data_IF_172140550251
#
_entry.id   IF_172140550251
#
_cell.length_a   1.000
_cell.length_b   1.000
_cell.length_c   1.000
_cell.angle_alpha   90.00
_cell.angle_beta   90.00
_cell.angle_gamma   90.00
#
_symmetry.space_group_name_H-M   'P 1'
#
loop_
_entity.id
_entity.type
_entity.pdbx_description
1 polymer ?
#
# COMPACT_ATOMS: atom_id res chain seq x y z
N UNK A 1 6.89 -3.41 13.21
CA UNK A 1 5.86 -3.80 12.64
C UNK A 1 5.80 -5.18 11.86
N UNK A 2 4.94 -5.56 11.32
CA UNK A 2 4.84 -7.45 11.24
C UNK A 2 5.25 -7.17 9.52
N UNK A 3 6.12 -7.38 9.24
CA UNK A 3 6.51 -7.25 7.22
C UNK A 3 5.22 -8.41 6.57
N UNK A 4 5.30 -9.23 7.12
CA UNK A 4 4.36 -10.20 7.08
C UNK A 4 2.13 -10.51 7.23
N UNK A 5 1.76 -10.40 6.29
CA UNK A 5 0.17 -10.69 6.89
C UNK A 5 0.31 -11.89 7.75
N UNK A 6 -0.35 -12.52 7.87
CA UNK A 6 -1.42 -13.67 9.06
C UNK A 6 -1.43 -15.09 7.35
N UNK A 7 -1.54 -16.06 7.82
CA UNK A 7 -1.43 -17.67 6.97
C UNK A 7 -2.70 -17.22 6.64
N UNK A 8 -2.60 -17.31 4.69
CA UNK A 8 -3.40 -17.62 3.90
C UNK A 8 -4.38 -16.29 3.84
N UNK A 9 -3.86 -15.20 4.21
CA UNK A 9 -4.47 -13.50 3.82
C UNK A 9 -3.47 -13.55 2.24
N UNK A 10 -3.18 -13.75 1.64
CA UNK A 10 -2.42 -13.69 0.57
C UNK A 10 -3.48 -15.22 -0.99
N UNK A 11 -3.53 -15.83 -0.13
CA UNK A 11 -3.55 -17.44 -1.46
C UNK A 11 -5.19 -16.95 -1.37
N UNK A 12 -5.67 -17.49 -2.92
CA UNK A 12 -7.23 -17.72 -3.37
C UNK A 12 -8.30 -18.21 -2.54
N UNK A 13 -9.06 -16.77 -1.81
CA UNK A 13 -10.16 -16.56 -0.93
C UNK A 13 -9.84 -16.19 0.53
N UNK A 14 -8.33 -15.54 0.27
CA UNK A 14 -8.21 -14.55 1.80
C UNK A 14 -8.42 -13.56 1.51
N UNK A 15 -8.37 -13.04 2.49
CA UNK A 15 -8.73 -11.41 3.20
C UNK A 15 -7.70 -10.60 2.06
N UNK A 16 -7.00 -10.50 1.92
CA UNK A 16 -5.57 -9.07 1.54
C UNK A 16 -6.06 -9.76 0.48
N UNK A 17 -6.25 -11.10 -0.28
CA UNK A 17 -6.13 -11.51 -1.81
C UNK A 17 -7.35 -10.81 -2.64
N UNK A 18 -8.41 -11.13 -2.21
CA UNK A 18 -10.12 -10.29 -1.72
C UNK A 18 -9.91 -8.99 -2.10
N UNK A 19 -9.64 -8.19 -1.06
CA UNK A 19 -9.32 -6.78 -1.13
C UNK A 19 -9.07 -6.17 -2.34
N UNK A 20 -7.33 -6.66 -2.57
CA UNK A 20 -6.67 -6.01 -3.81
C UNK A 20 -7.64 -5.85 -4.86
N UNK A 21 -8.27 -7.07 -5.11
CA UNK A 21 -9.36 -7.04 -6.45
C UNK A 21 -10.64 -5.98 -6.43
N UNK A 22 -10.86 -5.55 -5.22
CA UNK A 22 -11.95 -5.04 -4.81
C UNK A 22 -11.66 -3.13 -5.01
N UNK A 23 -10.49 -2.99 -5.22
CA UNK A 23 -9.36 -1.50 -5.16
C UNK A 23 -8.92 -1.28 -6.04
N UNK A 24 -9.59 0.24 -6.64
CA UNK A 24 -8.74 0.52 -8.00
C UNK A 24 -7.57 0.35 -8.00
N UNK A 25 -6.89 0.92 -6.71
CA UNK A 25 -4.98 0.99 -6.86
C UNK A 25 -4.29 0.69 -5.17
N UNK A 26 -3.44 0.27 -5.30
CA UNK A 26 -2.70 -0.28 -4.06
C UNK A 26 -1.37 0.66 -4.41
N UNK A 27 -1.07 1.52 -3.19
CA UNK A 27 -0.44 2.58 -2.39
C UNK A 27 1.03 1.53 -2.13
N UNK A 28 2.26 1.68 -2.34
CA UNK A 28 3.15 1.34 -2.19
C UNK A 28 4.58 1.77 -1.30
N UNK A 29 5.25 1.58 -0.65
CA UNK A 29 6.60 1.96 -0.69
C UNK A 29 7.41 1.83 -1.78
N UNK A 30 8.28 2.82 -2.35
CA UNK A 30 9.66 2.25 -2.97
C UNK A 30 10.30 1.23 -2.48
N UNK A 31 10.84 1.60 -1.18
CA UNK A 31 11.81 0.59 -0.18
C UNK A 31 10.80 -1.00 0.23
N UNK A 32 9.57 -1.25 -0.35
CA UNK A 32 8.59 -2.68 -0.57
C UNK A 32 9.38 -3.54 -1.44
N UNK A 33 10.05 -3.12 -2.12
CA UNK A 33 10.62 -3.82 -3.27
C UNK A 33 11.73 -4.71 -2.89
N UNK A 34 12.65 -3.57 -2.29
CA UNK A 34 14.04 -3.76 -1.67
C UNK A 34 13.94 -4.84 -0.90
N UNK A 35 12.88 -5.48 -0.15
CA UNK A 35 12.65 -6.54 0.92
C UNK A 35 11.86 -7.59 0.31
N UNK A 36 10.86 -6.85 -0.46
CA UNK A 36 9.80 -8.53 -0.71
C UNK A 36 10.22 -8.87 -1.99
N UNK A 37 10.63 -8.32 -3.01
CA UNK A 37 11.15 -8.93 -4.20
C UNK A 37 10.14 -9.40 -5.18
N UNK A 38 9.15 -8.42 -4.88
CA UNK A 38 7.49 -8.81 -5.51
C UNK A 38 6.66 -7.18 -5.00
N UNK A 39 5.32 -7.15 -5.82
CA UNK A 39 4.35 -6.60 -5.82
C UNK A 39 3.00 -7.55 -5.30
N UNK A 40 2.40 -6.89 -4.37
CA UNK A 40 0.99 -7.66 -3.68
C UNK A 40 -0.14 -7.63 -5.46
N UNK A 41 -0.35 -8.59 -5.60
CA UNK A 41 -1.39 -8.72 -6.16
C UNK A 41 -2.40 -9.79 -5.78
N UNK A 42 -3.76 -9.30 -6.19
CA UNK A 42 -4.61 -10.43 -6.36
C UNK A 42 -4.47 -11.83 -6.55
N UNK A 43 -4.95 -13.05 -6.05
CA UNK A 43 -4.73 -14.36 -6.45
C UNK A 43 -6.34 -14.97 -6.80
N UNK A 44 -7.29 -14.28 -6.63
CA UNK A 44 -8.44 -14.21 -7.08
C UNK A 44 -8.79 -14.72 -8.49
N UNK A 45 -9.57 -15.85 -9.01
CA UNK A 45 -9.70 -16.31 -10.01
C UNK A 45 -10.49 -14.67 -11.29
N UNK A 46 -9.80 -14.89 -12.22
CA UNK A 46 -9.86 -13.47 -12.84
C UNK A 46 -10.14 -11.99 -12.13
N UNK A 47 -9.28 -11.98 -11.14
CA UNK A 47 -9.32 -10.59 -10.99
C UNK A 47 -8.80 -9.64 -11.65
N UNK A 48 -9.80 -8.70 -11.31
CA UNK A 48 -9.41 -6.77 -11.93
C UNK A 48 -8.26 -6.68 -10.86
N UNK A 49 -7.13 -6.51 -11.18
CA UNK A 49 -5.65 -5.97 -10.22
C UNK A 49 -5.64 -4.67 -10.39
N UNK A 50 -5.16 -4.22 -9.55
CA UNK A 50 -4.95 -2.80 -8.71
C UNK A 50 -4.02 -2.22 -9.40
N UNK A 51 -4.25 -1.39 -9.87
CA UNK A 51 -3.22 -0.12 -10.53
C UNK A 51 -2.22 -0.48 -8.80
N UNK A 52 -0.68 -0.58 -9.34
CA UNK A 52 0.47 -0.79 -8.21
C UNK A 52 0.76 0.51 -8.82
N UNK A 53 0.62 1.55 -7.26
CA UNK A 53 1.27 2.51 -7.39
C UNK A 53 2.32 2.82 -6.36
N UNK A 54 3.56 3.29 -6.89
CA UNK A 54 4.72 3.10 -6.09
C UNK A 54 5.30 4.51 -5.37
N UNK A 55 5.11 4.96 -4.42
CA UNK A 55 5.95 6.03 -4.08
C UNK A 55 7.65 6.23 -3.71
N UNK A 56 7.76 6.61 -4.73
CA UNK A 56 9.50 6.43 -4.76
C UNK A 56 10.01 7.88 -4.27
N UNK A 57 10.28 8.45 -3.28
CA UNK A 57 10.52 9.80 -2.29
C UNK A 57 12.12 9.12 -2.43
N UNK A 58 13.12 10.64 -3.05
CA UNK A 58 14.37 10.11 -2.33
C UNK A 58 15.21 9.09 -2.81
N UNK A 59 14.48 8.85 -4.11
CA UNK A 59 15.00 7.04 -4.77
C UNK A 59 15.35 8.02 -6.04
N UNK A 60 16.50 7.65 -7.05
CA UNK A 60 17.19 7.50 -7.59
C UNK A 60 17.18 6.35 -8.73
N UNK A 61 17.24 5.39 -8.43
CA UNK A 61 16.65 4.42 -9.34
C UNK A 61 15.54 3.30 -8.80
N UNK A 62 14.87 3.02 -9.64
CA UNK A 62 14.10 1.78 -9.00
C UNK A 62 14.17 0.32 -10.11
N UNK A 63 14.06 -0.91 -9.63
CA UNK A 63 14.57 -2.01 -10.23
C UNK A 63 13.07 -2.74 -9.68
N UNK A 64 11.90 -3.09 -11.27
CA UNK A 64 10.75 -3.65 -10.71
C UNK A 64 11.30 -4.86 -11.04
N UNK A 65 10.62 -5.55 -10.25
CA UNK A 65 10.78 -6.96 -10.63
C UNK A 65 9.98 -7.82 -11.99
N UNK A 66 10.46 -8.60 -12.76
CA UNK A 66 9.86 -8.74 -13.99
C UNK A 66 8.88 -9.89 -13.74
N UNK A 67 8.77 -10.47 -12.57
CA UNK A 67 6.95 -11.00 -12.07
C UNK A 67 6.10 -9.96 -12.37
N UNK A 68 6.34 -8.39 -11.99
CA UNK A 68 5.44 -7.60 -12.21
C UNK A 68 4.80 -6.79 -13.70
N UNK A 69 5.41 -6.80 -14.42
CA UNK A 69 5.96 -6.54 -16.03
C UNK A 69 4.81 -7.60 -16.48
N UNK A 70 5.01 -8.98 -16.30
CA UNK A 70 4.75 -10.53 -16.98
C UNK A 70 2.85 -10.55 -16.21
N UNK A 71 2.42 -9.70 -14.86
CA UNK A 71 1.51 -9.16 -14.33
C UNK A 71 0.07 -9.02 -15.27
N UNK A 72 -0.84 -8.63 -15.02
CA UNK A 72 -1.95 -7.98 -15.74
C UNK A 72 -1.65 -6.66 -15.40
N UNK A 73 -1.28 -6.38 -14.19
CA UNK A 73 -1.25 -4.89 -13.27
C UNK A 73 -0.29 -3.79 -14.18
N UNK A 74 -1.01 -3.09 -13.72
CA UNK A 74 -0.31 -1.50 -14.88
C UNK A 74 0.54 -0.94 -13.57
N UNK A 75 1.30 -0.30 -13.77
CA UNK A 75 2.42 0.43 -12.40
C UNK A 75 2.66 2.12 -12.81
N UNK A 76 2.46 2.98 -11.54
CA UNK A 76 2.33 4.30 -11.85
C UNK A 76 3.74 4.14 -10.17
N UNK A 77 4.99 4.95 -11.15
CA UNK A 77 6.23 4.94 -10.38
C UNK A 77 5.80 6.31 -9.61
N UNK A 78 5.34 7.15 -8.89
CA UNK A 78 5.24 8.19 -8.64
C UNK A 78 6.63 9.33 -7.61
N UNK A 79 7.21 9.72 -8.24
CA UNK A 79 9.16 10.47 -8.06
C UNK A 79 8.64 11.78 -7.24
N UNK A 80 9.27 12.27 -6.54
CA UNK A 80 9.57 14.21 -5.97
C UNK A 80 10.71 14.54 -6.84
N UNK A 81 11.62 13.53 -7.67
CA UNK A 81 12.93 13.73 -8.21
C UNK A 81 13.23 12.61 -9.42
N UNK A 82 13.73 13.33 -10.59
CA UNK A 82 13.68 12.53 -11.91
C UNK A 82 14.54 11.04 -11.22
N UNK A 83 13.65 10.18 -11.71
CA UNK A 83 13.77 8.48 -11.40
C UNK A 83 14.54 7.61 -12.59
N UNK A 84 15.83 6.82 -12.33
CA UNK A 84 15.63 5.51 -13.18
C UNK A 84 14.63 4.35 -13.23
N UNK A 85 13.76 4.23 -13.95
CA UNK A 85 13.15 2.69 -13.44
C UNK A 85 13.36 1.67 -14.53
N UNK A 86 13.34 0.56 -14.09
CA UNK A 86 14.01 -0.45 -15.15
C UNK A 86 12.89 -1.94 -14.25
N UNK A 87 12.84 -2.66 -15.48
CA UNK A 87 13.04 -2.58 -16.96
C UNK A 87 11.95 -1.74 -17.60
N UNK A 88 12.25 -1.10 -18.47
CA UNK A 88 11.38 0.13 -19.58
C UNK A 88 10.25 -1.01 -19.81
N UNK A 89 9.27 -0.78 -19.34
CA UNK A 89 7.49 -1.32 -20.11
C UNK A 89 6.21 -0.26 -20.15
N UNK A 90 5.45 -0.34 -21.24
CA UNK A 90 4.76 0.36 -21.58
C UNK A 90 3.19 -0.23 -20.42
N UNK A 91 3.92 -0.96 -19.78
CA UNK A 91 3.04 -0.80 -18.10
C UNK A 91 3.51 -0.02 -17.10
N UNK A 92 4.64 0.25 -17.12
CA UNK A 92 4.74 1.40 -16.03
C UNK A 92 4.89 2.64 -16.65
N UNK A 93 3.79 3.69 -16.40
CA UNK A 93 4.29 4.99 -16.08
C UNK A 93 4.81 5.67 -14.79
N UNK A 94 5.65 6.36 -15.10
CA UNK A 94 6.30 7.13 -14.22
C UNK A 94 6.22 8.53 -14.27
N UNK A 95 5.76 9.00 -12.83
CA UNK A 95 4.94 10.28 -12.85
C UNK A 95 5.73 11.25 -12.02
N UNK A 96 6.49 12.11 -12.59
CA UNK A 96 6.97 13.35 -11.20
C UNK A 96 6.52 14.35 -10.50
N UNK A 97 6.10 14.23 -9.21
CA UNK A 97 5.25 15.00 -8.85
C UNK A 97 6.16 16.47 -8.23
N UNK A 98 5.18 17.54 -8.35
CA UNK A 98 6.10 18.83 -7.74
C UNK A 98 6.45 18.73 -6.41
N UNK A 99 5.12 18.40 -5.83
CA UNK A 99 5.23 18.03 -4.30
C UNK A 99 4.59 16.77 -3.75
N UNK A 100 5.09 15.94 -3.09
CA UNK A 100 5.12 14.36 -2.60
C UNK A 100 3.96 14.67 -1.78
N UNK A 101 2.92 14.67 -1.55
CA UNK A 101 1.36 14.73 -0.80
C UNK A 101 0.28 14.18 -1.02
N UNK A 102 -0.12 13.26 0.07
CA UNK A 102 -1.49 12.67 -0.44
C UNK A 102 -2.14 13.51 -1.73
N UNK A 103 -2.79 14.42 -1.16
CA UNK A 103 -3.28 15.48 -1.93
C UNK A 103 -2.92 15.03 -3.54
N UNK A 104 -2.04 15.73 -3.63
CA UNK A 104 -1.48 15.33 -5.39
C UNK A 104 -1.40 13.70 -5.53
N UNK A 105 -1.02 12.63 -5.02
CA UNK A 105 -1.29 11.55 -5.45
C UNK A 105 -2.57 11.23 -6.09
N UNK A 106 -3.86 11.45 -4.49
CA UNK A 106 -4.87 11.18 -4.96
C UNK A 106 -5.47 12.31 -6.35
N UNK A 107 -5.08 13.12 -6.31
CA UNK A 107 -5.49 14.25 -7.86
C UNK A 107 -5.32 13.61 -8.78
N UNK A 108 -3.68 13.39 -8.75
CA UNK A 108 -3.36 12.16 -10.23
C UNK A 108 -4.72 10.95 -10.01
N UNK A 109 -4.71 9.95 -9.01
CA UNK A 109 -5.24 8.94 -9.40
C UNK A 109 -6.85 8.82 -9.91
N UNK A 110 -7.43 10.09 -9.26
CA UNK A 110 -8.47 10.82 -9.51
C UNK A 110 -8.85 10.88 -11.05
N UNK A 111 -7.68 12.08 -11.33
CA UNK A 111 -7.82 12.17 -13.08
C UNK A 111 -8.02 10.83 -14.06
N UNK A 112 -7.40 9.90 -13.00
CA UNK A 112 -7.27 8.88 -14.29
C UNK A 112 -8.74 7.66 -13.65
N UNK A 113 -9.29 8.01 -13.18
CA UNK A 113 -10.80 7.52 -12.66
C UNK A 113 -10.31 6.51 -11.99
N UNK A 114 -9.14 6.20 -11.39
CA UNK A 114 -8.92 5.02 -9.38
C UNK A 114 -10.32 6.23 -8.73
N UNK A 115 -10.98 5.47 -8.12
CA UNK A 115 -11.67 6.19 -7.36
C UNK A 115 -11.69 5.85 -6.12
N UNK A 116 -11.13 4.53 -5.60
CA UNK A 116 -10.40 3.61 -4.64
C UNK A 116 -9.12 3.56 -4.30
N UNK A 117 -8.10 3.59 -3.17
CA UNK A 117 -7.13 3.54 -3.01
C UNK A 117 -7.03 2.68 -1.78
N UNK A 118 -5.97 1.54 -1.62
CA UNK A 118 -5.36 0.95 -0.54
C UNK A 118 -3.75 2.17 -0.48
N UNK A 119 -3.59 2.00 1.17
CA UNK A 119 -2.05 2.39 1.10
C UNK A 119 -1.82 0.81 2.08
N UNK A 120 -0.61 0.01 1.88
CA UNK A 120 -0.30 -0.34 2.46
C UNK A 120 0.91 -0.06 2.97
N UNK A 121 1.08 -0.14 3.91
CA UNK A 121 2.00 0.49 4.89
C UNK A 121 3.15 -0.69 5.26
N UNK A 122 3.22 -1.72 4.73
CA UNK A 122 4.03 -2.97 5.19
C UNK A 122 5.66 -2.61 4.36
N UNK A 123 6.74 -2.75 5.12
CA UNK A 123 8.09 -2.25 4.56
C UNK A 123 8.00 -0.80 4.47
N UNK A 124 7.55 -0.08 4.84
CA UNK A 124 7.83 1.74 4.65
C UNK A 124 9.17 1.75 5.64
N UNK A 125 9.68 2.54 5.39
CA UNK A 125 10.81 3.48 6.00
C UNK A 125 10.54 4.62 6.24
N UNK A 126 9.21 5.31 5.78
CA UNK A 126 8.74 6.71 6.49
C UNK A 126 8.20 6.98 4.72
N UNK A 127 7.91 7.16 4.08
CA UNK A 127 7.75 7.51 2.61
C UNK A 127 6.57 7.23 2.18
N UNK A 128 5.68 6.22 2.58
CA UNK A 128 4.82 6.72 2.94
C UNK A 128 3.95 6.95 3.87
N UNK A 129 4.44 6.72 5.45
CA UNK A 129 3.97 7.38 6.31
C UNK A 129 3.97 8.89 6.51
N UNK A 130 4.86 9.36 6.21
CA UNK A 130 4.73 10.96 6.27
C UNK A 130 3.52 11.42 5.03
N UNK A 131 3.31 10.71 4.07
CA UNK A 131 1.82 10.73 3.06
C UNK A 131 0.74 10.59 4.38
N UNK A 132 0.87 9.64 5.03
CA UNK A 132 -0.61 9.31 5.83
C UNK A 132 -0.42 10.52 7.00
N UNK A 133 0.51 10.89 7.28
CA UNK A 133 0.39 11.94 8.29
C UNK A 133 -0.26 13.20 8.14
N UNK A 134 -0.01 14.20 6.87
CA UNK A 134 -0.32 15.06 6.45
C UNK A 134 -2.10 14.63 5.84
N UNK A 135 -2.29 13.66 5.08
CA UNK A 135 -3.21 13.13 4.66
C UNK A 135 -4.23 13.09 5.52
N UNK A 136 -3.99 12.58 6.81
CA UNK A 136 -4.82 12.41 8.09
C UNK A 136 -5.26 13.50 8.84
N UNK A 137 -4.43 14.38 8.48
CA UNK A 137 -4.35 15.92 9.32
C UNK A 137 -5.68 16.76 8.30
N UNK A 138 -5.56 16.03 6.92
CA UNK A 138 -6.23 17.20 5.97
C UNK A 138 -7.81 16.02 5.78
N UNK A 139 -7.83 14.76 6.37
CA UNK A 139 -9.00 14.49 6.36
C UNK A 139 -8.87 12.97 4.87
N UNK A 140 -8.07 12.88 4.60
CA UNK A 140 -8.26 11.93 3.07
C UNK A 140 -7.73 11.04 3.59
N UNK A 141 -8.27 10.16 4.56
CA UNK A 141 -8.42 8.90 4.69
C UNK A 141 -9.24 8.48 5.43
N UNK A 142 -10.31 7.86 5.02
CA UNK A 142 -11.78 7.30 5.56
C UNK A 142 -11.97 6.19 6.38
N UNK A 143 -10.75 4.98 5.99
CA UNK A 143 -10.52 3.58 6.49
C UNK A 143 -9.88 3.82 7.07
N UNK A 144 -9.45 2.49 8.20
CA UNK A 144 -8.20 2.08 8.47
C UNK A 144 -8.31 0.27 8.89
N UNK A 145 -8.00 -0.10 8.56
CA UNK A 145 -7.54 -1.78 8.36
C UNK A 145 -6.24 -2.27 9.07
N UNK A 146 -6.34 -3.59 10.04
CA UNK A 146 -5.12 -3.96 10.80
C UNK A 146 -5.39 -5.40 10.83
N UNK A 147 -3.92 -6.36 10.56
CA UNK A 147 -4.28 -7.29 11.45
C UNK A 147 -3.32 -7.76 12.06
N UNK A 148 -4.25 -8.21 13.27
CA UNK A 148 -3.49 -8.88 14.44
C UNK A 148 -3.44 -10.28 14.27
N UNK A 149 -1.65 -10.41 14.33
CA UNK A 149 -1.66 -11.86 14.14
C UNK A 149 -1.52 -12.03 15.47
N UNK A 150 -1.31 -13.62 15.73
CA UNK A 150 -1.15 -14.56 16.79
C UNK A 150 0.48 -14.69 17.31
N UNK A 151 1.29 -13.62 16.84
CA UNK A 151 2.74 -13.63 16.92
C UNK A 151 3.55 -12.92 18.05
N UNK A 152 3.95 -13.16 18.95
CA UNK A 152 4.97 -12.54 20.12
C UNK A 152 6.03 -12.24 19.49
N UNK A 153 6.20 -10.67 18.88
CA UNK A 153 7.43 -9.96 18.05
C UNK A 153 8.58 -9.50 19.86
N UNK A 154 9.83 -9.77 19.49
CA UNK A 154 10.90 -9.00 20.67
C UNK A 154 10.84 -7.68 20.22
N UNK A 155 11.32 -6.79 21.24
CA UNK A 155 11.25 -5.22 21.15
C UNK A 155 12.34 -4.64 19.67
N UNK A 156 13.40 -5.68 19.79
CA UNK A 156 14.01 -4.92 18.69
C UNK A 156 13.62 -5.12 17.00
N UNK A 157 12.65 -5.68 16.80
CA UNK A 157 11.65 -6.05 15.34
C UNK A 157 9.86 -5.43 15.45
N UNK A 158 9.45 -4.85 16.64
CA UNK A 158 8.98 -4.10 16.97
C UNK A 158 8.88 -2.46 16.77
N UNK A 159 8.83 -2.11 15.55
CA UNK A 159 8.44 -0.87 15.22
C UNK A 159 7.22 -0.32 15.20
N UNK A 160 6.56 0.71 16.09
CA UNK A 160 5.24 1.58 15.86
C UNK A 160 5.59 2.52 14.67
N UNK A 161 4.07 1.90 13.77
CA UNK A 161 4.01 3.34 12.65
C UNK A 161 4.66 5.09 13.17
N UNK A 162 5.39 5.68 11.94
CA UNK A 162 5.89 6.60 12.64
C UNK A 162 4.91 8.02 12.41
N UNK A 163 4.34 7.26 11.66
CA UNK A 163 2.16 8.42 11.77
C UNK A 163 1.55 8.43 12.96
N UNK A 164 0.31 9.16 13.16
CA UNK A 164 -0.69 8.67 13.51
C UNK A 164 -0.68 9.00 15.62
N UNK A 165 0.47 10.01 15.75
CA UNK A 165 0.41 10.13 17.40
C UNK A 165 -0.38 10.71 17.86
N UNK A 166 -1.27 11.43 17.61
CA UNK A 166 -3.04 11.61 17.64
C UNK A 166 -3.11 10.17 18.02
N UNK A 167 -4.51 10.07 18.65
CA UNK A 167 -5.53 9.41 19.14
C UNK A 167 -6.79 10.14 18.15
N UNK A 168 -7.38 9.50 17.05
CA UNK A 168 -8.10 9.29 16.31
C UNK A 168 -9.68 8.32 16.87
N UNK A 169 -10.52 8.70 16.90
CA UNK A 169 -11.67 8.01 17.22
C UNK A 169 -12.01 7.32 15.96
N UNK A 170 -11.99 6.00 16.07
CA UNK A 170 -12.63 5.38 14.87
C UNK A 170 -14.29 4.98 15.53
N UNK A 171 -15.12 5.14 14.11
CA UNK A 171 -16.75 4.70 13.88
C UNK A 171 -16.28 3.36 13.21
N UNK A 172 -17.77 2.63 13.61
CA UNK A 172 -18.19 1.34 12.82
C UNK A 172 -17.06 0.54 13.14
N UNK A 173 -16.34 0.18 14.23
CA UNK A 173 -15.35 -1.05 14.47
C UNK A 173 -15.87 -1.99 14.26
N UNK A 174 -15.56 -2.89 13.39
CA UNK A 174 -15.85 -4.18 13.16
C UNK A 174 -14.21 -5.09 12.97
N UNK A 175 -14.54 -6.43 13.93
CA UNK A 175 -13.66 -7.26 13.62
C UNK A 175 -13.90 -8.66 13.56
N UNK A 176 -13.26 -9.08 12.41
CA UNK A 176 -13.29 -10.58 11.80
C UNK A 176 -12.36 -11.60 11.95
N UNK A 177 -12.34 -12.77 12.28
CA UNK A 177 -11.01 -13.69 12.80
C UNK A 177 -11.63 -14.37 11.27
N UNK A 178 -9.97 -14.38 10.63
CA UNK A 178 -9.48 -14.94 9.27
C UNK A 178 -7.90 -15.66 9.69
N UNK A 179 -8.61 -17.34 9.52
CA UNK A 179 -6.92 -18.24 9.43
C UNK A 179 -6.35 -17.57 10.96
N UNK A 180 -6.76 -18.05 12.38
CA UNK A 180 -5.98 -17.27 13.03
C UNK A 180 -5.61 -15.90 13.38
N UNK A 181 -5.52 -15.00 12.49
CA UNK A 181 -5.27 -13.71 12.69
C UNK A 181 -7.09 -13.01 12.95
N UNK A 182 -6.94 -11.75 13.38
CA UNK A 182 -7.92 -11.28 13.68
C UNK A 182 -7.59 -9.71 12.95
N UNK A 183 -8.63 -9.23 12.02
CA UNK A 183 -8.83 -8.65 11.11
C UNK A 183 -9.55 -7.05 11.92
N UNK A 184 -9.24 -6.19 12.01
CA UNK A 184 -9.43 -4.66 12.64
C UNK A 184 -10.25 -3.82 11.49
N UNK A 185 -11.23 -3.43 11.52
CA UNK A 185 -11.28 -2.05 10.62
C UNK A 185 -12.39 -1.43 11.11
N UNK A 186 -12.23 -0.06 10.63
CA UNK A 186 -13.23 1.15 11.17
C UNK A 186 -12.94 2.40 10.58
N UNK A 187 -13.76 3.45 10.73
CA UNK A 187 -13.79 4.87 9.77
C UNK A 187 -13.29 5.67 10.90
N UNK A 188 -12.41 6.83 10.24
CA UNK A 188 -12.02 8.11 10.55
C UNK A 188 -13.35 8.63 10.73
N UNK A 189 -13.12 10.02 11.77
CA UNK A 189 -14.93 10.15 11.84
C UNK A 189 -14.78 11.67 11.81
#
# INVERSE_FOLDING_TARGET
MLSHLGKGAEEPGGYYSKMLQEYDGLVVSGEFLSRTSTLPISLEAGANQPFQIIIAKNILSLDLPSTIINSAARVIVMADKSISVEPKSEKVETVLLEQMTLTSVLDYCGHRGLCSLVIDIREDNGSVAELLEGGLEEGLVQKVMMELCPVWIGSSEASLPSFGVELRKLKDLQSNVTNESTLVEGYLS
#
